data_IF_904061825995
#
_entry.id   IF_904061825995
#
_cell.length_a   1.000
_cell.length_b   1.000
_cell.length_c   1.000
_cell.angle_alpha   90.00
_cell.angle_beta   90.00
_cell.angle_gamma   90.00
#
_symmetry.space_group_name_H-M   'P 1'
#
loop_
_entity.id
_entity.type
_entity.pdbx_description
1 polymer ?
#
# COMPACT_ATOMS: atom_id res chain seq x y z
N UNK A 1 -23.70 -6.70 1.09
CA UNK A 1 -23.38 -5.27 1.34
C UNK A 1 -22.48 -5.33 3.16
N UNK A 2 -21.60 -5.04 2.97
CA UNK A 2 -20.68 -5.08 4.44
C UNK A 2 -21.41 -4.05 5.33
N UNK A 3 -21.94 -4.62 6.20
CA UNK A 3 -22.92 -3.84 7.55
C UNK A 3 -22.20 -3.15 8.14
N UNK A 4 -22.77 -1.95 8.60
CA UNK A 4 -22.61 -0.77 9.02
C UNK A 4 -20.90 -1.10 10.31
N UNK A 5 -21.39 -1.95 10.69
CA UNK A 5 -20.52 -2.80 12.10
C UNK A 5 -19.42 -3.26 11.80
N UNK A 6 -19.25 -4.11 10.39
CA UNK A 6 -18.45 -4.68 10.27
C UNK A 6 -16.99 -3.56 9.43
N UNK A 7 -17.79 -2.39 8.84
CA UNK A 7 -17.07 -0.87 8.22
C UNK A 7 -15.84 -0.36 9.45
N UNK A 8 -16.87 -0.45 10.61
CA UNK A 8 -16.50 0.15 11.91
C UNK A 8 -15.49 -0.61 12.24
N UNK A 9 -15.58 -2.00 12.81
CA UNK A 9 -14.13 -2.62 12.86
C UNK A 9 -12.99 -2.97 11.70
N UNK A 10 -13.05 -2.54 10.75
CA UNK A 10 -12.10 -2.81 9.75
C UNK A 10 -11.54 -1.06 10.14
N UNK A 11 -11.89 0.00 10.33
CA UNK A 11 -11.83 1.23 10.46
C UNK A 11 -10.71 0.97 11.85
N UNK A 12 -11.36 0.53 12.76
CA UNK A 12 -11.04 0.42 13.92
C UNK A 12 -9.69 -0.57 13.71
N UNK A 13 -8.75 -1.22 12.66
CA UNK A 13 -7.59 -2.06 12.74
C UNK A 13 -8.13 -3.20 12.97
N UNK A 14 -9.67 -3.61 13.42
CA UNK A 14 -9.96 -5.11 13.69
C UNK A 14 -10.18 -5.94 12.13
N UNK A 15 -9.24 -6.66 12.04
CA UNK A 15 -9.65 -7.35 10.83
C UNK A 15 -10.66 -7.88 10.51
N UNK A 16 -11.69 -8.17 9.14
CA UNK A 16 -12.90 -9.19 9.16
C UNK A 16 -12.28 -10.58 9.48
N UNK A 17 -12.80 -11.60 10.16
CA UNK A 17 -12.08 -12.92 10.49
C UNK A 17 -12.46 -13.64 9.27
N UNK A 18 -11.13 -14.17 8.58
CA UNK A 18 -11.52 -14.74 7.16
C UNK A 18 -11.61 -16.50 7.74
N UNK A 19 -13.21 -17.23 7.57
CA UNK A 19 -13.60 -18.34 8.56
C UNK A 19 -13.35 -19.29 7.45
N UNK A 20 -13.08 -18.70 6.17
CA UNK A 20 -13.13 -19.93 5.23
C UNK A 20 -11.50 -19.10 4.13
N UNK A 21 -10.30 -20.42 3.99
CA UNK A 21 -9.11 -19.70 3.37
C UNK A 21 -9.71 -21.12 2.41
N UNK A 22 -9.64 -21.11 1.44
CA UNK A 22 -9.33 -22.47 0.25
C UNK A 22 -8.05 -23.06 0.44
N UNK A 23 -7.26 -22.33 1.02
CA UNK A 23 -6.08 -23.27 1.37
C UNK A 23 -5.41 -23.17 3.12
N UNK A 24 -5.01 -24.33 3.66
CA UNK A 24 -4.42 -24.26 4.78
C UNK A 24 -3.25 -23.49 5.27
N UNK A 25 -3.68 -22.64 6.36
CA UNK A 25 -2.13 -21.75 6.24
C UNK A 25 -1.16 -22.30 6.91
N UNK A 26 -1.03 -23.72 7.24
CA UNK A 26 0.25 -24.33 7.47
C UNK A 26 0.77 -24.76 5.79
N UNK A 27 -0.02 -24.87 4.86
CA UNK A 27 0.31 -25.01 3.61
C UNK A 27 0.87 -23.64 2.63
N UNK A 28 0.64 -22.49 2.97
CA UNK A 28 0.54 -21.68 2.34
C UNK A 28 2.13 -21.30 2.17
N UNK A 29 2.71 -21.57 0.29
CA UNK A 29 3.66 -21.33 0.12
C UNK A 29 3.41 -20.28 -0.31
N UNK A 30 4.30 -19.09 0.18
CA UNK A 30 4.79 -17.53 -0.41
C UNK A 30 4.15 -17.80 -2.02
N UNK A 31 3.06 -16.83 -2.12
CA UNK A 31 2.86 -16.42 -3.37
C UNK A 31 4.18 -16.27 -4.56
N UNK A 32 4.32 -16.88 -5.23
CA UNK A 32 5.45 -17.30 -6.37
C UNK A 32 5.09 -16.25 -7.09
N UNK A 33 5.29 -14.75 -7.22
CA UNK A 33 5.02 -13.61 -7.81
C UNK A 33 5.16 -13.88 -9.59
N UNK A 34 3.90 -14.36 -10.51
CA UNK A 34 4.75 -14.48 -12.10
C UNK A 34 5.85 -13.46 -12.30
N UNK A 35 7.04 -13.46 -12.82
CA UNK A 35 7.29 -12.53 -13.88
C UNK A 35 6.80 -11.73 -14.98
N UNK A 36 5.36 -11.80 -14.97
CA UNK A 36 4.20 -11.24 -16.00
C UNK A 36 3.46 -10.74 -15.34
N UNK A 37 3.31 -10.11 -13.71
CA UNK A 37 2.74 -9.38 -13.28
C UNK A 37 2.86 -8.77 -12.31
N UNK A 38 2.97 -6.87 -12.71
CA UNK A 38 3.13 -5.98 -11.84
C UNK A 38 2.12 -6.05 -10.88
N UNK A 39 3.42 -5.78 -9.20
CA UNK A 39 2.22 -5.90 -8.28
C UNK A 39 2.58 -4.27 -8.08
N UNK A 40 1.28 -3.93 -7.20
CA UNK A 40 1.42 -1.72 -6.85
C UNK A 40 0.97 -2.31 -5.28
N UNK A 41 1.52 -1.53 -4.09
CA UNK A 41 1.51 -1.74 -2.91
C UNK A 41 0.86 0.34 -2.73
N UNK A 42 -0.27 0.21 -1.97
CA UNK A 42 -0.63 1.85 -1.89
C UNK A 42 -1.02 1.46 -0.58
N UNK A 43 -0.68 3.23 0.72
CA UNK A 43 -0.58 2.97 1.63
C UNK A 43 -2.17 4.07 1.82
N UNK A 44 -2.81 3.54 2.76
CA UNK A 44 -3.92 4.20 3.22
C UNK A 44 -3.18 5.15 4.70
N UNK A 45 -3.21 6.41 5.16
CA UNK A 45 -2.87 6.75 6.17
C UNK A 45 -3.53 7.76 6.75
N UNK A 46 -3.93 7.50 8.03
CA UNK A 46 -5.11 8.60 8.38
C UNK A 46 -4.33 9.17 9.43
N UNK A 47 -4.43 10.48 9.85
CA UNK A 47 -3.92 10.74 11.38
C UNK A 47 -5.27 10.99 12.04
N UNK A 48 -4.90 11.15 13.59
CA UNK A 48 -6.15 11.61 14.57
C UNK A 48 -7.14 12.87 14.07
N UNK A 49 -7.40 13.40 13.05
CA UNK A 49 -7.87 14.13 13.06
C UNK A 49 -8.83 13.19 11.35
N UNK A 50 -8.62 12.85 10.99
CA UNK A 50 -9.31 11.70 9.70
C UNK A 50 -8.76 11.85 8.80
N UNK A 51 -7.88 12.59 8.70
CA UNK A 51 -7.34 13.09 7.05
C UNK A 51 -6.53 12.30 6.83
N UNK A 52 -6.61 12.60 5.15
CA UNK A 52 -5.66 11.50 4.60
C UNK A 52 -4.46 11.71 4.31
N UNK A 53 -3.17 11.01 4.14
CA UNK A 53 -2.40 11.64 3.69
C UNK A 53 -1.75 11.70 1.89
N UNK A 54 -1.68 12.59 1.41
CA UNK A 54 -1.83 12.61 -0.17
C UNK A 54 -0.44 12.98 -0.18
N UNK A 55 0.05 12.28 -1.43
CA UNK A 55 1.46 13.49 -1.89
C UNK A 55 1.17 13.78 -3.67
N UNK A 56 1.97 14.29 -3.77
CA UNK A 56 1.71 15.07 -4.76
C UNK A 56 2.93 14.84 -6.19
N UNK A 57 2.48 14.23 -7.20
CA UNK A 57 3.98 13.86 -7.76
C UNK A 57 4.60 14.80 -8.75
N UNK A 58 6.08 14.37 -8.62
CA UNK A 58 6.75 14.93 -9.43
C UNK A 58 7.04 14.89 -10.86
N UNK A 59 6.33 14.07 -11.72
CA UNK A 59 6.77 13.76 -13.01
C UNK A 59 5.71 14.94 -13.67
N UNK A 60 6.36 15.60 -14.54
CA UNK A 60 5.88 16.74 -15.44
C UNK A 60 4.33 16.21 -16.16
N UNK A 61 4.54 14.62 -16.40
CA UNK A 61 3.45 14.40 -17.69
C UNK A 61 1.61 14.31 -16.25
N UNK A 62 2.19 14.06 -14.85
CA UNK A 62 1.22 14.13 -14.38
C UNK A 62 1.28 15.14 -12.98
N UNK A 63 2.21 16.52 -13.72
CA UNK A 63 1.90 17.50 -12.70
C UNK A 63 0.83 17.69 -11.98
N UNK A 64 1.32 18.17 -10.66
CA UNK A 64 -0.29 18.22 -9.64
C UNK A 64 -1.10 17.58 -9.63
N UNK A 65 -0.98 16.61 -9.73
CA UNK A 65 -2.55 15.72 -9.18
C UNK A 65 -1.84 14.79 -7.89
N UNK A 66 -2.79 14.69 -7.17
CA UNK A 66 -2.75 14.16 -5.83
C UNK A 66 -2.91 12.22 -5.84
N UNK A 67 -1.98 11.83 -5.52
CA UNK A 67 -2.19 10.58 -4.85
C UNK A 67 -1.79 9.98 -3.52
N UNK A 68 -2.76 8.81 -3.38
CA UNK A 68 -2.06 7.81 -1.83
C UNK A 68 -0.53 7.62 -2.53
N UNK A 69 0.22 7.58 -1.47
CA UNK A 69 1.60 7.48 -1.34
C UNK A 69 1.89 5.82 -1.80
N UNK A 70 2.24 5.42 -2.91
CA UNK A 70 1.80 3.91 -3.74
C UNK A 70 2.97 3.57 -4.97
N UNK A 71 3.58 2.80 -5.10
CA UNK A 71 4.45 2.14 -5.82
C UNK A 71 4.36 0.58 -6.26
N UNK A 72 5.73 0.15 -7.33
CA UNK A 72 5.78 -0.91 -7.68
C UNK A 72 7.08 -1.52 -6.70
N UNK A 73 6.30 -2.85 -6.40
CA UNK A 73 6.71 -4.17 -5.75
C UNK A 73 7.75 -4.42 -6.49
N UNK A 74 9.41 -4.15 -6.20
CA UNK A 74 10.71 -4.71 -6.50
C UNK A 74 11.13 -6.22 -6.45
N UNK A 75 11.92 -6.69 -7.43
CA UNK A 75 12.34 -8.01 -6.92
C UNK A 75 13.23 -8.59 -5.44
N UNK A 76 12.79 -9.15 -5.15
CA UNK A 76 13.20 -9.49 -3.54
C UNK A 76 12.43 -8.94 -2.26
N UNK A 77 11.73 -7.97 -2.20
CA UNK A 77 11.06 -7.47 -1.36
C UNK A 77 9.77 -8.05 -1.17
N UNK A 78 9.05 -8.06 -0.04
CA UNK A 78 7.73 -8.23 0.23
C UNK A 78 6.79 -7.03 0.61
N UNK A 79 5.46 -7.40 -0.21
CA UNK A 79 4.42 -5.98 0.50
C UNK A 79 5.03 -4.87 1.48
N UNK A 80 5.05 -5.66 2.69
CA UNK A 80 5.57 -4.59 3.68
C UNK A 80 6.78 -3.97 3.42
N UNK A 81 7.88 -4.58 2.74
CA UNK A 81 8.68 -3.68 2.75
C UNK A 81 8.97 -2.66 1.61
N UNK A 82 8.08 -2.51 0.49
CA UNK A 82 7.62 -2.17 -0.25
C UNK A 82 7.20 -1.01 -0.06
N UNK A 83 5.93 -1.54 0.90
CA UNK A 83 5.00 -0.27 0.97
C UNK A 83 5.74 0.40 2.26
N UNK A 84 6.51 0.13 2.97
CA UNK A 84 7.53 1.10 3.89
C UNK A 84 8.52 2.11 3.12
N UNK A 85 9.14 1.45 2.27
CA UNK A 85 9.92 2.33 1.14
C UNK A 85 9.28 3.06 0.29
N UNK A 86 8.30 2.96 0.06
CA UNK A 86 7.66 3.82 -0.81
C UNK A 86 6.68 5.00 0.00
N UNK A 87 6.07 4.97 1.23
CA UNK A 87 5.48 5.85 2.35
C UNK A 87 7.40 7.02 2.47
N UNK A 88 7.95 5.71 2.91
CA UNK A 88 9.28 6.75 3.27
C UNK A 88 9.90 8.02 2.12
N UNK A 89 9.82 6.91 0.86
CA UNK A 89 10.69 7.87 -0.83
C UNK A 89 9.88 8.88 -1.11
N UNK A 90 8.11 8.71 -0.49
CA UNK A 90 7.32 9.99 -1.38
C UNK A 90 6.71 11.03 -0.47
N UNK A 91 6.53 10.69 0.61
CA UNK A 91 6.46 11.43 1.86
C UNK A 91 7.16 12.00 2.95
N UNK A 92 8.36 10.78 3.39
CA UNK A 92 9.55 10.73 4.38
C UNK A 92 8.77 10.54 5.67
N UNK A 93 7.92 9.30 5.62
CA UNK A 93 7.74 8.98 7.04
C UNK A 93 8.19 7.52 7.35
N UNK A 94 8.43 7.35 8.89
CA UNK A 94 8.82 5.84 8.89
C UNK A 94 6.98 5.24 8.73
N UNK A 95 6.46 4.05 8.81
CA UNK A 95 5.44 3.36 8.93
C UNK A 95 5.18 1.65 8.95
N UNK A 96 4.32 1.18 9.78
CA UNK A 96 3.50 -0.27 9.21
C UNK A 96 2.06 -0.33 9.17
N UNK A 97 2.22 -1.12 7.90
CA UNK A 97 0.53 -1.87 7.61
C UNK A 97 -0.20 -2.34 9.19
N UNK A 98 -1.20 -1.41 9.61
CA UNK A 98 -1.98 -2.34 10.13
C UNK A 98 -2.77 -3.84 9.48
N UNK A 99 -3.60 -3.34 8.59
CA UNK A 99 -4.01 -4.88 7.05
C UNK A 99 -4.49 -4.02 6.53
N UNK A 100 -4.68 -4.92 5.16
CA UNK A 100 -4.73 -5.17 4.20
C UNK A 100 -6.38 -4.92 3.99
N UNK A 101 -6.80 -3.06 3.24
CA UNK A 101 -8.02 -3.05 2.89
C UNK A 101 -8.54 -3.73 1.70
N UNK A 102 -7.90 -3.69 0.56
CA UNK A 102 -8.28 -3.77 -0.52
C UNK A 102 -7.62 -4.45 -1.74
N UNK A 103 -7.87 -6.10 -2.20
CA UNK A 103 -6.72 -6.30 -3.29
C UNK A 103 -7.43 -6.19 -4.61
N UNK A 104 -6.81 -5.65 -5.75
CA UNK A 104 -7.53 -4.73 -6.52
C UNK A 104 -6.79 -5.22 -8.02
N UNK A 105 -7.41 -5.81 -8.94
CA UNK A 105 -6.95 -6.66 -10.18
C UNK A 105 -7.26 -5.70 -11.52
N UNK A 106 -6.34 -4.91 -11.96
CA UNK A 106 -6.76 -4.25 -13.32
C UNK A 106 -5.67 -5.27 -14.91
N UNK A 107 -6.68 -5.73 -14.98
CA UNK A 107 -6.36 -6.86 -16.45
C UNK A 107 -5.56 -8.04 -15.96
N UNK A 108 -4.83 -8.32 -16.38
CA UNK A 108 -4.08 -9.87 -16.67
C UNK A 108 -3.20 -9.91 -15.69
N UNK A 109 -2.38 -8.68 -15.52
CA UNK A 109 -1.06 -8.62 -15.35
C UNK A 109 -1.01 -7.32 -14.22
N UNK A 110 -1.82 -6.76 -13.70
CA UNK A 110 -1.54 -5.98 -12.53
C UNK A 110 -2.49 -5.96 -11.35
N UNK A 111 -1.99 -6.02 -10.09
CA UNK A 111 -2.46 -5.79 -8.51
C UNK A 111 -2.00 -5.19 -7.97
N UNK A 112 -3.11 -4.36 -7.28
CA UNK A 112 -2.88 -3.39 -6.23
C UNK A 112 -3.23 -3.71 -5.41
N UNK A 113 -2.16 -3.86 -4.27
CA UNK A 113 -2.51 -4.20 -2.97
C UNK A 113 -2.94 -2.88 -2.08
N UNK A 114 -3.84 -2.83 -1.14
CA UNK A 114 -4.08 -1.20 -0.35
C UNK A 114 -4.00 -1.43 1.15
N UNK A 115 -3.19 -1.22 1.73
CA UNK A 115 -3.16 -1.26 3.16
C UNK A 115 -3.19 0.20 4.10
N UNK A 116 -4.33 0.01 4.54
CA UNK A 116 -4.37 0.46 6.22
C UNK A 116 -3.19 0.81 6.55
N UNK A 117 -2.40 2.20 6.34
CA UNK A 117 -1.30 2.12 7.52
C UNK A 117 -0.86 2.98 8.60
N UNK A 118 0.13 2.61 9.93
CA UNK A 118 0.56 3.74 10.61
C UNK A 118 1.29 4.58 10.68
N UNK A 119 1.69 5.67 10.94
CA UNK A 119 3.22 6.71 11.24
C UNK A 119 3.28 6.14 12.34
N UNK A 120 4.94 5.20 12.37
CA UNK A 120 5.22 5.41 13.54
C UNK A 120 6.72 5.66 13.81
N UNK A 121 7.41 6.38 12.64
CA UNK A 121 8.31 7.55 13.35
C UNK A 121 8.11 9.05 12.78
N UNK A 122 9.22 10.10 13.14
CA UNK A 122 8.66 11.69 12.94
C UNK A 122 9.44 11.30 11.31
N UNK A 123 8.90 12.46 10.56
CA UNK A 123 9.15 12.69 9.04
C UNK A 123 11.19 12.47 9.05
N UNK A 124 11.53 12.33 8.29
CA UNK A 124 12.97 12.57 7.83
C UNK A 124 12.88 13.66 6.59
N UNK A 125 14.17 14.46 6.57
CA UNK A 125 13.85 15.46 5.34
C UNK A 125 13.96 14.36 4.17
N UNK A 126 13.25 15.20 3.48
CA UNK A 126 12.69 14.48 1.96
C UNK A 126 14.32 14.96 0.82
N UNK A 127 15.23 13.88 0.46
CA UNK A 127 16.18 14.36 -0.97
C UNK A 127 15.12 14.52 -2.10
N UNK A 128 15.16 15.48 -2.22
CA UNK A 128 14.58 15.99 -3.99
C UNK A 128 15.06 14.99 -4.96
N UNK A 129 13.79 14.25 -5.36
CA UNK A 129 14.26 13.23 -5.90
C UNK A 129 14.28 13.24 -7.45
N UNK A 130 15.73 13.46 -7.85
CA UNK A 130 16.41 13.10 -9.16
C UNK A 130 15.53 12.30 -9.72
N UNK A 131 14.55 12.49 -10.36
CA UNK A 131 14.03 12.29 -12.27
C UNK A 131 14.11 10.67 -12.57
N UNK A 132 14.92 10.06 -11.71
CA UNK A 132 14.29 8.53 -12.03
C UNK A 132 13.27 7.97 -12.36
N UNK A 133 12.48 8.07 -13.41
CA UNK A 133 11.44 7.78 -13.02
C UNK A 133 11.57 6.26 -13.97
N UNK A 134 10.74 5.15 -12.60
CA UNK A 134 10.70 4.01 -13.07
C UNK A 134 9.24 4.22 -13.32
N UNK A 135 8.75 3.74 -14.63
CA UNK A 135 7.23 3.80 -15.35
C UNK A 135 6.44 2.45 -14.81
N UNK A 136 5.14 2.92 -15.20
CA UNK A 136 3.96 2.28 -14.93
C UNK A 136 4.13 0.79 -15.74
#
# INVERSE_FOLDING_TARGET
GLGEGQVERLLSGQGSEVSLCDVGLELSKPATLRKNVTYIVCAVVLNEKEEVLMVQEAKQDCYKQWYLPAGRVEVGESLEEALRREVKEEAGFDCEPITLLLVQEQGPQWIRFIFLTRITGQRSHLSACSGGGRGA
#
